data_IF_719005156754
#
_entry.id   IF_719005156754
#
_cell.length_a   1.000
_cell.length_b   1.000
_cell.length_c   1.000
_cell.angle_alpha   90.00
_cell.angle_beta   90.00
_cell.angle_gamma   90.00
#
_symmetry.space_group_name_H-M   'P 1'
#
loop_
_entity.id
_entity.type
_entity.pdbx_description
1 polymer ?
#
# COMPACT_ATOMS: atom_id res chain seq x y z
N UNK A 1 0.65 -8.84 4.53
CA UNK A 1 0.11 -8.38 3.61
C UNK A 1 1.05 -7.76 2.78
N UNK A 2 1.07 -7.93 1.22
CA UNK A 2 1.54 -7.15 0.49
C UNK A 2 0.25 -6.63 -0.31
N UNK A 3 0.44 -5.42 0.27
CA UNK A 3 -0.88 -4.36 -0.77
C UNK A 3 -0.40 -3.72 -1.95
N UNK A 4 -0.56 -3.99 -3.03
CA UNK A 4 0.34 -3.40 -4.21
C UNK A 4 -1.08 -3.12 -5.29
N UNK A 5 -0.59 -2.10 -5.70
CA UNK A 5 -1.91 -1.29 -7.34
C UNK A 5 -3.43 -1.40 -6.62
N UNK A 6 -3.55 -0.80 -5.35
CA UNK A 6 -5.03 -0.85 -5.07
C UNK A 6 -5.41 0.44 -5.00
N UNK A 7 -6.25 0.71 -5.60
CA UNK A 7 -7.02 2.07 -5.35
C UNK A 7 -8.19 2.50 -4.06
N UNK A 8 -7.63 3.03 -3.15
CA UNK A 8 -8.78 3.68 -2.15
C UNK A 8 -9.49 4.99 -2.53
N UNK A 9 -10.60 4.83 -2.84
CA UNK A 9 -11.49 6.35 -3.32
C UNK A 9 -12.49 6.08 -2.11
N UNK A 10 -12.85 7.89 -2.27
CA UNK A 10 -14.02 8.31 -0.90
C UNK A 10 -14.28 7.54 0.33
N UNK A 11 -12.44 7.37 1.06
CA UNK A 11 -13.27 7.35 2.69
C UNK A 11 -13.20 8.33 3.68
N UNK A 12 -14.43 8.50 3.94
CA UNK A 12 -14.33 9.27 5.54
C UNK A 12 -14.22 8.97 6.25
N UNK A 13 -13.52 8.08 7.07
CA UNK A 13 -12.90 7.34 7.79
C UNK A 13 -11.92 7.21 7.88
N UNK A 14 -10.75 5.97 8.08
CA UNK A 14 -9.68 5.64 7.65
C UNK A 14 -9.66 3.89 7.19
N UNK A 15 -8.64 3.89 6.27
CA UNK A 15 -8.75 2.93 5.48
C UNK A 15 -7.36 1.70 6.15
N UNK A 16 -6.41 2.08 6.78
CA UNK A 16 -5.44 0.93 7.30
C UNK A 16 -5.12 1.74 8.64
N UNK A 17 -5.79 0.31 9.97
CA UNK A 17 -5.44 0.18 11.14
C UNK A 17 -4.35 -0.83 11.22
N UNK A 18 -3.44 -0.71 11.67
CA UNK A 18 -1.80 -1.68 11.61
C UNK A 18 -2.02 -2.11 12.57
N UNK A 19 -2.16 -2.79 13.40
CA UNK A 19 -2.22 -3.10 15.20
C UNK A 19 -1.06 -3.99 15.40
N UNK A 20 -0.91 -4.78 16.96
CA UNK A 20 -0.03 -6.13 16.67
C UNK A 20 -0.42 -7.31 15.87
N UNK A 21 1.30 -7.90 15.56
CA UNK A 21 0.85 -8.59 14.53
C UNK A 21 0.96 -8.37 13.10
N UNK A 22 0.32 -7.16 12.74
CA UNK A 22 0.51 -6.64 11.16
C UNK A 22 1.98 -6.69 10.69
N UNK A 23 1.19 -6.72 9.87
CA UNK A 23 2.83 -6.54 8.75
C UNK A 23 2.43 -6.15 7.36
N UNK A 24 2.43 -5.08 6.52
CA UNK A 24 2.07 -4.49 5.55
C UNK A 24 3.01 -3.76 4.78
N UNK A 25 3.57 -4.65 3.33
CA UNK A 25 4.34 -3.63 2.63
C UNK A 25 3.20 -3.08 1.78
N UNK A 26 2.91 -1.63 1.84
CA UNK A 26 1.71 -0.81 0.93
C UNK A 26 2.90 -0.26 -0.37
N UNK A 27 2.99 -0.72 -1.48
CA UNK A 27 3.39 0.28 -2.62
C UNK A 27 2.74 0.17 -3.45
N UNK A 28 2.78 0.84 -4.52
CA UNK A 28 2.33 1.22 -5.78
C UNK A 28 0.25 1.70 -5.71
N UNK A 29 0.23 2.00 -4.37
CA UNK A 29 -1.74 2.15 -4.42
C UNK A 29 -1.75 3.51 -4.52
N UNK A 30 -2.87 3.82 -4.93
CA UNK A 30 -3.41 5.09 -5.45
C UNK A 30 -4.67 5.50 -4.19
N UNK A 31 -4.38 6.66 -3.46
CA UNK A 31 -5.23 6.63 -2.52
C UNK A 31 -6.26 8.48 -3.12
N UNK A 32 -7.31 8.52 -3.36
CA UNK A 32 -8.02 9.51 -3.33
C UNK A 32 -9.05 9.65 -2.48
N UNK A 33 -9.24 11.32 -1.93
CA UNK A 33 -10.83 11.54 -1.35
C UNK A 33 -10.55 10.72 0.22
N UNK A 34 -9.77 10.03 0.75
CA UNK A 34 -9.25 9.78 1.80
C UNK A 34 -8.90 10.40 2.77
N UNK A 35 -9.65 10.37 4.15
CA UNK A 35 -9.74 11.57 5.00
C UNK A 35 -8.10 10.85 5.85
N UNK A 36 -8.27 9.66 6.68
CA UNK A 36 -7.21 9.00 7.24
C UNK A 36 -6.72 7.63 6.58
N UNK A 37 -5.65 7.73 5.59
CA UNK A 37 -4.91 6.59 4.69
C UNK A 37 -4.43 5.34 5.67
N UNK A 38 -4.10 6.11 6.72
CA UNK A 38 -3.59 4.65 7.59
C UNK A 38 -3.28 5.79 8.82
N UNK A 39 -4.14 4.98 10.14
CA UNK A 39 -3.98 5.63 11.71
C UNK A 39 -2.49 5.36 11.97
N UNK A 40 -2.01 6.30 12.48
CA UNK A 40 -0.44 6.42 13.10
C UNK A 40 -0.67 6.95 14.77
N UNK A 41 -1.19 6.14 15.48
CA UNK A 41 -1.69 6.39 17.03
C UNK A 41 -0.89 5.54 18.06
N UNK A 42 -0.82 5.69 19.38
CA UNK A 42 -0.38 4.77 20.21
C UNK A 42 -1.10 3.17 20.14
N UNK A 43 -1.95 3.00 19.61
CA UNK A 43 -2.68 1.39 19.29
C UNK A 43 -2.00 0.89 17.92
N UNK A 44 -1.60 1.53 16.88
CA UNK A 44 -1.38 1.40 15.17
C UNK A 44 0.40 1.02 15.97
N UNK A 45 0.43 -0.44 16.74
CA UNK A 45 1.69 -1.15 17.04
C UNK A 45 2.30 -1.86 15.77
N UNK A 46 1.82 -1.78 15.04
CA UNK A 46 1.95 -3.32 13.73
C UNK A 46 3.09 -2.63 13.13
N UNK A 47 3.83 -3.25 12.00
CA UNK A 47 4.56 -2.84 10.92
C UNK A 47 3.81 -2.20 9.53
N UNK A 48 4.50 -1.56 9.05
CA UNK A 48 3.84 -1.12 7.66
C UNK A 48 4.83 -0.38 7.53
N UNK A 49 5.44 -0.44 6.09
CA UNK A 49 6.11 0.24 5.46
C UNK A 49 5.34 0.98 4.59
N UNK A 50 5.67 2.47 4.15
CA UNK A 50 4.76 3.18 3.35
C UNK A 50 6.23 3.62 2.18
N UNK A 51 6.10 3.16 1.12
CA UNK A 51 7.68 3.45 0.31
C UNK A 51 7.86 5.32 -0.13
N UNK A 52 9.09 5.54 0.41
CA UNK A 52 9.53 6.70 -0.10
C UNK A 52 10.73 7.07 -0.65
N UNK A 53 11.41 7.77 -1.19
CA UNK A 53 12.74 8.33 -1.30
C UNK A 53 13.89 7.71 -0.83
N UNK A 54 13.64 8.09 0.52
CA UNK A 54 14.42 7.75 1.77
C UNK A 54 14.24 6.19 2.30
N UNK A 55 13.62 5.34 1.67
CA UNK A 55 13.57 4.10 1.86
C UNK A 55 13.87 3.02 0.73
N UNK A 56 14.20 3.53 -0.40
CA UNK A 56 14.71 2.92 -1.27
C UNK A 56 15.86 1.87 -1.35
N UNK A 57 16.95 2.24 -0.70
CA UNK A 57 18.00 1.22 -0.29
C UNK A 57 18.02 0.10 0.54
N UNK A 58 16.83 0.12 1.75
CA UNK A 58 16.24 -0.89 2.16
C UNK A 58 15.52 -1.60 1.61
N UNK A 59 14.45 -1.27 0.71
CA UNK A 59 13.71 -2.31 0.41
C UNK A 59 14.64 -3.20 -0.76
N UNK A 60 15.82 -2.36 -1.99
CA UNK A 60 16.25 -2.95 -2.86
C UNK A 60 17.36 -4.09 -1.91
N UNK A 61 17.74 -3.96 -0.36
CA UNK A 61 18.12 -5.03 -0.06
C UNK A 61 17.33 -5.96 0.68
N UNK A 62 16.24 -6.16 1.09
CA UNK A 62 15.39 -6.84 1.05
C UNK A 62 14.80 -7.49 0.24
N UNK A 63 14.37 -6.97 -0.80
CA UNK A 63 13.46 -7.59 -1.63
C UNK A 63 14.02 -8.06 -3.48
N UNK A 64 15.34 -6.76 -3.03
CA UNK A 64 16.59 -6.99 -4.52
C UNK A 64 15.56 -5.62 -5.61
N UNK A 65 14.78 -4.76 -5.42
CA UNK A 65 14.37 -4.09 -5.99
C UNK A 65 13.59 -3.16 -5.28
N UNK A 66 14.05 -1.48 -5.76
CA UNK A 66 13.05 -0.24 -5.78
C UNK A 66 11.86 -0.88 -5.14
N UNK A 67 11.47 -0.13 -3.89
CA UNK A 67 10.00 -0.25 -3.70
C UNK A 67 9.01 0.98 -4.52
N UNK A 68 7.66 0.68 -5.05
CA UNK A 68 6.95 1.97 -5.36
C UNK A 68 6.43 2.48 -4.86
N UNK A 69 6.66 3.79 -5.27
CA UNK A 69 5.80 4.61 -3.81
C UNK A 69 4.02 4.94 -4.37
N UNK A 70 3.45 5.06 -3.33
CA UNK A 70 2.26 5.63 -3.38
C UNK A 70 1.90 6.97 -3.81
N UNK A 71 0.70 7.17 -4.38
CA UNK A 71 0.14 8.34 -4.63
C UNK A 71 -1.09 8.62 -4.07
N UNK A 72 -0.93 9.83 -3.52
CA UNK A 72 -1.88 10.42 -2.65
C UNK A 72 -2.86 11.71 -3.34
N UNK A 73 -4.08 11.88 -3.36
CA UNK A 73 -4.63 12.97 -3.94
C UNK A 73 -5.85 13.10 -3.22
N UNK A 74 -6.25 14.25 -2.66
CA UNK A 74 -7.08 14.93 -1.61
C UNK A 74 -6.82 14.27 -0.73
N UNK A 75 -5.91 13.64 0.43
CA UNK A 75 -5.75 12.76 1.46
C UNK A 75 -5.44 13.15 2.26
N UNK A 76 -5.63 12.32 3.43
CA UNK A 76 -4.51 12.91 4.63
C UNK A 76 -3.06 12.34 4.36
N UNK A 77 -2.50 12.15 5.27
CA UNK A 77 -1.04 11.66 5.60
C UNK A 77 -1.07 10.21 5.59
N UNK A 78 -0.38 9.32 4.59
CA UNK A 78 0.37 8.07 4.79
C UNK A 78 1.61 7.70 4.65
N UNK A 79 1.45 7.39 6.09
CA UNK A 79 2.88 6.94 7.32
C UNK A 79 3.27 5.40 7.38
N UNK A 80 4.87 5.02 7.02
CA UNK A 80 5.29 4.26 8.26
C UNK A 80 5.33 4.02 9.43
N UNK A 81 5.49 3.02 9.89
CA UNK A 81 5.77 2.42 11.27
C UNK A 81 6.80 0.84 11.04
N UNK A 82 8.19 1.13 11.86
CA UNK A 82 8.73 -0.65 12.00
C UNK A 82 8.98 -0.81 10.47
N UNK A 83 9.50 -0.14 9.34
CA UNK A 83 9.70 -0.61 8.14
C UNK A 83 10.51 -1.80 8.09
N UNK A 84 11.34 -1.68 8.75
CA UNK A 84 12.82 -2.99 8.78
C UNK A 84 11.93 -4.50 9.50
N UNK A 85 10.90 -4.26 9.90
CA UNK A 85 10.35 -5.19 9.93
C UNK A 85 9.27 -5.69 9.17
N UNK A 86 8.30 -4.94 8.71
CA UNK A 86 7.69 -5.05 7.68
C UNK A 86 8.31 -5.65 6.28
N UNK A 87 9.14 -4.74 5.79
CA UNK A 87 10.06 -5.26 4.93
C UNK A 87 10.83 -7.39 5.22
N UNK A 88 10.77 -7.35 6.36
CA UNK A 88 11.54 -8.83 6.32
C UNK A 88 10.41 -10.04 6.58
N UNK A 89 9.17 -9.21 7.12
CA UNK A 89 8.24 -10.37 6.92
C UNK A 89 7.06 -10.10 5.96
N UNK A 90 7.58 -9.63 5.45
CA UNK A 90 6.49 -9.04 3.74
C UNK A 90 7.44 -9.66 2.70
N UNK A 91 8.24 -10.11 2.58
CA UNK A 91 9.55 -10.56 1.30
C UNK A 91 8.82 -11.51 0.79
N UNK A 92 8.32 -13.00 1.48
CA UNK A 92 8.04 -14.09 0.72
C UNK A 92 6.77 -13.29 0.06
N UNK A 93 5.49 -12.85 0.82
CA UNK A 93 4.73 -12.45 -0.35
C UNK A 93 4.71 -11.30 -1.24
N UNK A 94 5.51 -10.37 -1.23
CA UNK A 94 6.02 -9.16 -2.02
C UNK A 94 7.00 -9.99 -3.57
N UNK A 95 7.57 -11.57 -3.60
CA UNK A 95 7.67 -11.93 -4.33
C UNK A 95 6.76 -12.68 -5.61
N UNK A 96 5.48 -12.74 -5.52
CA UNK A 96 4.36 -13.02 -5.96
C UNK A 96 3.78 -12.17 -6.92
N UNK A 97 4.09 -10.93 -6.65
CA UNK A 97 3.43 -9.75 -7.54
C UNK A 97 4.09 -8.37 -7.96
N UNK A 98 4.75 -8.10 -9.20
CA UNK A 98 5.45 -7.14 -9.57
C UNK A 98 4.68 -5.52 -9.07
N UNK A 99 4.91 -4.58 -8.27
CA UNK A 99 3.63 -3.55 -8.78
C UNK A 99 4.46 -2.44 -9.85
N UNK A 100 3.74 -1.53 -10.52
CA UNK A 100 3.47 -0.65 -11.20
C UNK A 100 3.31 0.58 -10.52
N UNK A 101 3.39 1.47 -11.16
CA UNK A 101 3.14 2.64 -11.08
C UNK A 101 1.66 2.75 -10.42
N UNK A 102 1.64 4.01 -9.44
CA UNK A 102 0.19 3.97 -8.86
C UNK A 102 -0.69 4.77 -10.19
N UNK A 103 -2.07 3.53 -10.05
CA UNK A 103 -3.33 4.21 -11.16
C UNK A 103 -4.26 4.92 -10.26
N UNK A 104 -5.16 6.04 -11.02
CA UNK A 104 -6.53 6.06 -10.69
C UNK A 104 -6.81 5.12 -11.56
N UNK A 105 -8.24 4.68 -10.74
CA UNK A 105 -9.20 3.42 -11.58
C UNK A 105 -10.49 4.36 -11.90
N UNK A 106 -10.98 4.31 -12.80
CA UNK A 106 -12.44 3.99 -13.32
C UNK A 106 -13.60 3.30 -11.91
N UNK A 107 -14.35 4.27 -11.31
CA UNK A 107 -15.55 3.40 -10.68
C UNK A 107 -16.36 2.41 -11.22
N UNK A 108 -15.62 2.19 -12.93
CA UNK A 108 -16.59 1.42 -13.47
C UNK A 108 -16.08 -0.18 -13.88
N UNK A 109 -16.60 -1.57 -13.75
CA UNK A 109 -16.25 -2.63 -13.29
C UNK A 109 -15.82 -3.02 -14.28
N UNK A 110 -15.10 -2.24 -15.19
CA UNK A 110 -14.07 -2.86 -16.40
C UNK A 110 -12.13 -2.98 -15.64
N UNK A 111 -12.64 -2.66 -14.11
CA UNK A 111 -10.87 -2.84 -13.47
C UNK A 111 -11.31 -3.61 -12.33
N UNK A 112 -11.93 -3.44 -11.70
CA UNK A 112 -12.40 -3.80 -10.57
C UNK A 112 -13.95 -5.01 -10.01
N UNK A 113 -14.36 -5.45 -9.28
CA UNK A 113 -15.28 -6.11 -8.85
C UNK A 113 -15.91 -6.91 -10.37
N UNK A 114 -17.53 -7.20 -9.84
CA UNK A 114 -18.43 -8.59 -10.67
C UNK A 114 -18.54 -7.55 -12.36
N UNK A 115 -18.40 -7.91 -13.40
CA UNK A 115 -18.53 -7.53 -14.37
C UNK A 115 -17.02 -8.49 -15.48
N UNK A 116 -16.76 -7.10 -16.51
CA UNK A 116 -16.29 -8.28 -18.26
C UNK A 116 -14.79 -8.73 -17.61
N UNK A 117 -14.71 -9.83 -17.86
CA UNK A 117 -13.72 -10.27 -18.14
C UNK A 117 -13.47 -10.53 -19.67
N UNK A 118 -12.98 -9.31 -20.83
CA UNK A 118 -13.07 -10.71 -22.49
C UNK A 118 -12.57 -11.77 -22.36
N UNK A 119 -13.37 -12.77 -22.60
CA UNK A 119 -12.51 -13.99 -23.11
C UNK A 119 -11.83 -13.61 -24.12
N UNK A 120 -10.34 -14.20 -23.87
CA UNK A 120 -9.41 -14.02 -25.22
C UNK A 120 -9.78 -15.18 -25.72
#
# INVERSE_FOLDING_TARGET
IHAANNYWYSNSGFSYDVVENGNVLLEGNYFESTTVPNKHDAETVGAIIVPSSSTQSACKSALGRNCVENSLAKSGTLTGNRDSAALTNSKKVASYYHPTSPQKLSTNSQNYGVGILSSK
#
